data_IF_095807487521
#
_entry.id   IF_095807487521
#
_cell.length_a   1.000
_cell.length_b   1.000
_cell.length_c   1.000
_cell.angle_alpha   90.00
_cell.angle_beta   90.00
_cell.angle_gamma   90.00
#
_symmetry.space_group_name_H-M   'P 1'
#
loop_
_entity.id
_entity.type
_entity.pdbx_description
1 polymer ?
#
# COMPACT_ATOMS: atom_id res chain seq x y z
N UNK A 1 23.05 12.10 6.34
CA UNK A 1 21.61 11.24 6.99
C UNK A 1 20.70 11.59 6.48
N UNK A 2 19.74 11.16 5.26
CA UNK A 2 18.70 11.66 4.32
C UNK A 2 16.93 11.59 5.34
N UNK A 3 16.66 12.26 6.54
CA UNK A 3 15.56 11.83 7.35
C UNK A 3 14.51 11.33 6.01
N UNK A 4 14.55 10.57 5.28
CA UNK A 4 13.25 10.63 4.34
C UNK A 4 11.92 9.40 5.39
N UNK A 5 11.05 9.92 5.78
CA UNK A 5 9.88 9.32 6.56
C UNK A 5 8.73 9.68 5.81
N UNK A 6 8.59 9.59 5.15
CA UNK A 6 7.14 9.40 3.87
C UNK A 6 6.01 9.14 4.77
N UNK A 7 5.13 10.43 5.17
CA UNK A 7 4.06 10.34 5.83
C UNK A 7 3.06 9.20 5.09
N UNK A 8 2.70 8.31 5.10
CA UNK A 8 1.71 7.30 4.65
C UNK A 8 0.44 7.12 5.22
N UNK A 9 -0.53 7.36 4.68
CA UNK A 9 -2.20 6.78 5.14
C UNK A 9 -2.57 5.76 4.07
N UNK A 10 -3.12 5.02 4.85
CA UNK A 10 -3.84 3.53 4.13
C UNK A 10 -5.45 3.90 4.92
N UNK A 11 -6.47 3.48 3.97
CA UNK A 11 -7.92 3.36 4.02
C UNK A 11 -8.53 2.31 3.52
N UNK A 12 -8.58 1.04 4.42
CA UNK A 12 -8.98 -0.25 4.04
C UNK A 12 -10.37 -0.16 3.42
N UNK A 13 -10.68 -0.22 1.54
CA UNK A 13 -11.82 -0.10 1.59
C UNK A 13 -12.43 -1.20 1.07
N UNK A 14 -12.02 -2.15 1.16
CA UNK A 14 -12.77 -4.13 0.95
C UNK A 14 -11.63 -4.61 1.17
N UNK A 15 -12.30 -5.87 1.64
CA UNK A 15 -11.49 -6.99 1.97
C UNK A 15 -12.07 -8.13 1.26
N UNK A 16 -11.99 -8.77 0.26
CA UNK A 16 -12.70 -10.64 -0.13
C UNK A 16 -11.83 -11.36 0.26
N UNK A 17 -11.87 -12.45 1.53
CA UNK A 17 -11.27 -13.72 1.91
C UNK A 17 -11.61 -14.54 0.75
N UNK A 18 -10.19 -15.86 0.71
CA UNK A 18 -10.82 -16.87 -0.20
C UNK A 18 -10.21 -18.06 1.03
N UNK A 19 -10.78 -18.64 1.44
CA UNK A 19 -10.55 -19.72 2.72
C UNK A 19 -9.63 -18.82 3.86
N UNK A 20 -8.90 -18.94 4.77
CA UNK A 20 -8.84 -18.98 6.22
C UNK A 20 -7.33 -18.22 5.99
N UNK A 21 -6.33 -18.69 5.08
CA UNK A 21 -5.25 -17.57 4.64
C UNK A 21 -5.13 -16.98 3.85
N UNK A 22 -6.11 -16.45 2.55
CA UNK A 22 -5.64 -15.97 1.50
C UNK A 22 -6.79 -14.67 1.72
N UNK A 23 -6.22 -13.73 1.15
CA UNK A 23 -7.61 -12.25 0.61
C UNK A 23 -6.58 -11.29 -0.12
N UNK A 24 -8.15 -10.87 -1.11
CA UNK A 24 -7.51 -9.59 -1.87
C UNK A 24 -7.90 -8.23 -1.29
N UNK A 25 -7.01 -7.29 -0.44
CA UNK A 25 -7.62 -5.95 -0.45
C UNK A 25 -7.43 -4.86 -0.97
N UNK A 26 -8.66 -3.98 -1.12
CA UNK A 26 -8.37 -2.83 -1.91
C UNK A 26 -8.32 -1.71 -0.85
N UNK A 27 -7.12 -0.95 -1.08
CA UNK A 27 -7.00 -0.02 0.01
C UNK A 27 -6.46 1.63 -0.73
N UNK A 28 -7.37 2.27 -0.50
CA UNK A 28 -6.92 3.79 -0.83
C UNK A 28 -5.63 4.32 0.00
N UNK A 29 -4.55 5.00 -0.48
CA UNK A 29 -3.52 5.45 0.25
C UNK A 29 -2.90 6.87 -0.14
N UNK A 30 -2.62 7.59 0.34
CA UNK A 30 -1.86 8.90 0.29
C UNK A 30 -0.08 8.96 0.68
N UNK A 31 0.34 9.22 0.27
CA UNK A 31 2.02 9.68 0.56
C UNK A 31 2.27 10.81 0.75
N UNK A 32 3.22 11.57 1.58
CA UNK A 32 4.16 12.53 1.51
C UNK A 32 5.23 12.48 1.69
N UNK A 33 6.28 12.94 0.71
CA UNK A 33 7.46 12.90 0.86
C UNK A 33 8.22 14.64 0.73
N UNK A 34 9.43 14.23 1.60
CA UNK A 34 10.31 15.78 1.29
C UNK A 34 11.42 15.17 0.78
N UNK A 35 11.95 15.73 -0.65
CA UNK A 35 13.13 15.45 -1.39
C UNK A 35 14.05 16.14 -0.57
N UNK A 36 14.94 15.42 -0.89
CA UNK A 36 16.56 16.31 -0.52
C UNK A 36 16.93 17.80 -1.59
N UNK A 37 15.97 17.89 -2.49
CA UNK A 37 15.98 19.42 -3.04
C UNK A 37 15.47 20.57 -1.87
N UNK A 38 14.39 19.74 -0.69
CA UNK A 38 13.39 20.36 0.08
C UNK A 38 11.85 20.90 -0.41
N UNK A 39 11.46 20.31 -1.91
CA UNK A 39 10.49 19.79 -2.53
C UNK A 39 9.38 18.84 -1.53
N UNK A 40 8.62 19.14 -1.60
CA UNK A 40 7.17 18.12 -1.58
C UNK A 40 6.33 17.30 -2.40
N UNK A 41 6.82 16.01 -2.73
CA UNK A 41 5.94 14.93 -3.44
C UNK A 41 4.60 14.52 -3.08
N UNK A 42 3.82 14.67 -3.16
CA UNK A 42 2.46 13.98 -2.64
C UNK A 42 2.15 13.04 -3.60
N UNK A 43 1.36 11.92 -3.29
CA UNK A 43 0.98 10.78 -4.32
C UNK A 43 -0.25 10.17 -3.60
N UNK A 44 -0.77 10.30 -4.15
CA UNK A 44 -2.06 9.26 -3.90
C UNK A 44 -2.58 7.99 -4.76
N UNK A 45 -3.21 7.05 -5.00
CA UNK A 45 -3.53 5.91 -5.11
C UNK A 45 -4.69 5.10 -4.61
N UNK A 46 -5.08 3.50 -5.65
CA UNK A 46 -5.78 2.75 -4.82
C UNK A 46 -5.16 1.96 -5.21
N UNK A 47 -4.46 0.93 -4.44
CA UNK A 47 -3.95 -0.23 -4.34
C UNK A 47 -4.67 -1.24 -4.69
N UNK A 48 -4.62 -2.55 -5.02
CA UNK A 48 -5.34 -3.74 -4.92
C UNK A 48 -4.28 -4.82 -5.11
N UNK A 49 -4.19 -5.34 -3.38
CA UNK A 49 -3.20 -5.93 -2.76
C UNK A 49 -3.68 -7.67 -2.72
N UNK A 50 -3.02 -8.49 -2.47
CA UNK A 50 -3.03 -10.00 -2.44
C UNK A 50 -2.26 -10.06 -1.41
N UNK A 51 -2.98 -10.64 -0.26
CA UNK A 51 -2.09 -10.78 1.07
C UNK A 51 -2.64 -12.50 1.66
N UNK A 52 -1.08 -13.18 2.13
CA UNK A 52 -1.57 -14.60 2.56
C UNK A 52 -0.70 -14.37 4.50
N UNK A 53 -2.28 -15.18 4.78
CA UNK A 53 -1.06 -15.50 6.27
C UNK A 53 -0.54 -16.42 6.43
N UNK A 54 0.52 -16.15 6.88
CA UNK A 54 2.00 -17.14 7.57
C UNK A 54 1.13 -18.16 8.18
N UNK A 55 2.35 -19.08 8.62
CA UNK A 55 1.82 -20.03 9.64
C UNK A 55 2.49 -19.66 11.05
N UNK A 56 3.30 -18.66 11.10
CA UNK A 56 3.37 -17.48 12.37
C UNK A 56 2.07 -17.18 12.90
N UNK A 57 1.05 -16.83 11.82
CA UNK A 57 -0.43 -16.03 12.24
C UNK A 57 -0.19 -14.59 11.30
N UNK A 58 0.92 -14.44 11.06
CA UNK A 58 0.90 -12.83 10.43
C UNK A 58 0.79 -12.91 9.15
N UNK A 59 0.12 -11.83 8.64
CA UNK A 59 -0.31 -11.38 6.74
C UNK A 59 0.69 -10.77 6.08
N UNK A 60 1.14 -11.34 5.03
CA UNK A 60 2.38 -10.59 3.98
C UNK A 60 1.93 -10.50 2.64
N UNK A 61 2.18 -9.10 2.39
CA UNK A 61 1.98 -9.38 0.83
C UNK A 61 2.42 -10.46 -0.04
N UNK A 62 1.68 -11.17 -0.66
CA UNK A 62 1.78 -11.64 -1.98
C UNK A 62 1.80 -10.98 -3.31
N UNK A 63 0.86 -10.36 -3.33
CA UNK A 63 0.80 -9.21 -4.56
C UNK A 63 0.56 -7.57 -3.84
N UNK A 64 1.57 -6.67 -4.25
CA UNK A 64 1.77 -5.21 -4.42
C UNK A 64 1.20 -4.65 -5.82
N UNK A 65 -0.33 -4.08 -6.19
CA UNK A 65 -0.67 -3.31 -6.83
C UNK A 65 -1.17 -1.92 -6.46
N UNK A 66 -0.18 -1.24 -6.12
CA UNK A 66 -0.45 -0.13 -5.60
C UNK A 66 -1.24 0.99 -6.48
N UNK A 67 -1.08 1.06 -7.65
CA UNK A 67 -1.92 2.44 -8.43
C UNK A 67 -3.17 1.37 -9.39
N UNK A 68 -3.55 0.17 -9.01
CA UNK A 68 -4.49 -0.73 -9.65
C UNK A 68 -4.60 -0.79 -11.68
N UNK A 69 -5.18 -0.07 -11.88
CA UNK A 69 -5.45 0.28 -13.49
C UNK A 69 -4.81 1.81 -14.00
N UNK A 70 -4.42 2.51 -13.11
CA UNK A 70 -4.09 3.73 -13.17
C UNK A 70 -2.58 3.41 -13.41
N UNK A 71 -1.91 4.47 -14.37
CA UNK A 71 -0.65 4.46 -14.68
C UNK A 71 -0.03 6.04 -13.81
N UNK A 72 1.08 6.03 -13.14
CA UNK A 72 1.82 6.88 -12.13
C UNK A 72 2.18 7.91 -12.98
N UNK A 73 1.32 9.15 -12.75
CA UNK A 73 1.14 10.23 -13.84
C UNK A 73 3.10 11.34 -13.29
#
# INVERSE_FOLDING_TARGET
MFSYKPQLRFEVRKIIQAGDDLALIIVEWASKAVLASGEIEALSGTATDVVRKQADGTWKLVIDNPYGIEQKS
#
